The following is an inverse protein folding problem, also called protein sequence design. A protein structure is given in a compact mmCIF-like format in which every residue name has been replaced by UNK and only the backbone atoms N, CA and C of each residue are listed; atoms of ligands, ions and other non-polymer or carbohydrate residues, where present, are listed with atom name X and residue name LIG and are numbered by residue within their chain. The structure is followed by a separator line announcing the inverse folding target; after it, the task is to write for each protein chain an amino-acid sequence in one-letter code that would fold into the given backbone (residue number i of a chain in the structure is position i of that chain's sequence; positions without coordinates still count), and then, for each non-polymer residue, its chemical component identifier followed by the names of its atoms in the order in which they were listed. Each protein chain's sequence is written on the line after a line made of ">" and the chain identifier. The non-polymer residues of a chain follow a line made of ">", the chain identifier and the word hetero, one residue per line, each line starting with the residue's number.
data_IF_727694040706
#
_entry.id   IF_727694040706
#
_cell.length_a   1.000
_cell.length_b   1.000
_cell.length_c   1.000
_cell.angle_alpha   90.00
_cell.angle_beta   90.00
_cell.angle_gamma   90.00
#
_symmetry.space_group_name_H-M   'P 1'
#
loop_
_entity.id
_entity.type
_entity.pdbx_description
1 polymer ?
#
# COMPACT_ATOMS: atom_id res chain seq x y z
N UNK A 1 20.08 -20.04 -91.45
CA UNK A 1 19.22 -18.49 -91.15
C UNK A 1 18.88 -18.16 -89.66
N UNK A 2 19.66 -17.80 -89.15
CA UNK A 2 20.26 -16.94 -88.07
C UNK A 2 18.44 -16.75 -86.94
N UNK A 3 19.07 -17.84 -85.74
CA UNK A 3 18.50 -17.86 -84.39
C UNK A 3 18.88 -16.87 -83.46
N UNK A 4 18.48 -15.29 -82.78
CA UNK A 4 19.14 -14.69 -81.90
C UNK A 4 18.16 -15.00 -80.55
N UNK A 5 18.97 -15.83 -79.57
CA UNK A 5 18.57 -16.19 -78.04
C UNK A 5 19.00 -14.63 -77.35
N UNK A 6 17.81 -14.13 -77.09
CA UNK A 6 17.75 -13.35 -75.66
C UNK A 6 17.84 -13.79 -74.44
N UNK A 7 18.98 -13.35 -73.86
CA UNK A 7 19.09 -14.00 -72.55
C UNK A 7 18.25 -12.38 -71.62
N UNK A 8 17.18 -13.06 -70.62
CA UNK A 8 16.71 -12.63 -69.40
C UNK A 8 17.17 -12.52 -68.51
N UNK A 9 17.80 -11.54 -68.07
CA UNK A 9 18.25 -11.03 -66.65
C UNK A 9 17.47 -11.10 -65.43
N UNK A 10 17.22 -12.18 -65.13
CA UNK A 10 16.42 -12.27 -63.75
C UNK A 10 16.78 -11.42 -62.79
N UNK A 11 16.64 -10.09 -62.01
CA UNK A 11 17.09 -9.31 -61.10
C UNK A 11 16.36 -9.69 -59.50
N UNK A 12 16.87 -10.50 -59.00
CA UNK A 12 16.34 -11.04 -57.62
C UNK A 12 16.61 -9.72 -57.03
N UNK A 13 15.08 -9.50 -56.53
CA UNK A 13 14.54 -8.23 -55.72
C UNK A 13 15.13 -9.24 -54.01
N UNK A 14 15.61 -8.42 -53.33
CA UNK A 14 16.24 -9.10 -52.16
C UNK A 14 14.97 -8.72 -51.05
N UNK A 15 14.08 -9.42 -50.77
CA UNK A 15 12.93 -9.17 -49.59
C UNK A 15 13.56 -8.99 -48.56
N UNK A 16 14.17 -7.72 -47.90
CA UNK A 16 14.04 -7.45 -46.74
C UNK A 16 13.03 -7.49 -45.65
N UNK A 17 12.87 -8.50 -44.90
CA UNK A 17 12.03 -8.73 -43.85
C UNK A 17 12.91 -8.18 -43.00
N UNK A 18 11.56 -6.54 -42.69
CA UNK A 18 11.68 -6.05 -41.81
C UNK A 18 11.01 -6.64 -40.50
N UNK A 19 11.45 -7.44 -39.82
CA UNK A 19 11.22 -8.30 -38.30
C UNK A 19 10.60 -7.21 -37.15
N UNK A 20 10.15 -6.60 -37.60
CA UNK A 20 8.98 -5.65 -36.29
C UNK A 20 8.95 -6.62 -35.24
N UNK A 21 9.71 -6.32 -34.55
CA UNK A 21 9.75 -7.04 -32.78
C UNK A 21 8.18 -6.45 -32.75
N UNK A 22 7.41 -7.36 -31.77
CA UNK A 22 6.46 -6.54 -31.27
C UNK A 22 6.99 -5.77 -30.34
N UNK A 23 6.58 -4.46 -30.30
CA UNK A 23 6.88 -3.25 -28.88
C UNK A 23 5.89 -4.21 -27.68
N UNK A 24 6.45 -4.52 -26.77
CA UNK A 24 6.81 -5.44 -26.11
C UNK A 24 6.36 -4.27 -24.86
N UNK A 25 5.77 -3.61 -24.62
CA UNK A 25 5.16 -2.66 -23.20
C UNK A 25 3.98 -3.81 -22.51
N UNK A 26 5.06 -4.87 -22.20
CA UNK A 26 6.03 -5.80 -20.50
C UNK A 26 5.52 -5.17 -19.61
N UNK A 27 4.92 -5.38 -18.64
CA UNK A 27 5.23 -4.49 -17.22
C UNK A 27 6.38 -4.98 -16.91
N UNK A 28 7.29 -3.86 -16.87
CA UNK A 28 9.15 -4.29 -16.83
C UNK A 28 9.10 -4.33 -14.83
N UNK A 29 7.94 -4.21 -14.41
CA UNK A 29 8.13 -4.75 -12.85
C UNK A 29 7.66 -5.80 -12.77
N UNK A 30 6.80 -6.89 -13.44
CA UNK A 30 5.92 -7.81 -13.22
C UNK A 30 7.10 -8.99 -12.33
N UNK A 31 8.29 -8.91 -12.80
CA UNK A 31 8.82 -10.36 -12.46
C UNK A 31 9.48 -9.68 -11.10
N UNK A 32 9.97 -8.63 -10.89
CA UNK A 32 10.43 -7.87 -9.43
C UNK A 32 9.16 -8.49 -8.56
N UNK A 33 7.95 -7.16 -9.13
CA UNK A 33 6.72 -7.91 -8.65
C UNK A 33 6.42 -9.19 -8.09
N UNK A 34 6.34 -10.29 -8.87
CA UNK A 34 6.26 -11.72 -8.44
C UNK A 34 7.26 -12.60 -7.50
N UNK A 35 8.54 -11.74 -7.32
CA UNK A 35 9.63 -11.99 -6.53
C UNK A 35 9.39 -11.75 -5.68
N UNK A 36 8.80 -10.09 -5.43
CA UNK A 36 8.39 -10.13 -4.11
C UNK A 36 7.30 -10.72 -2.83
N UNK A 37 6.34 -10.75 -3.66
CA UNK A 37 5.56 -11.72 -3.42
C UNK A 37 5.60 -13.05 -2.83
N UNK A 38 6.54 -13.64 -3.78
CA UNK A 38 7.35 -14.82 -3.43
C UNK A 38 8.01 -14.65 -1.95
N UNK A 39 8.70 -13.64 -2.11
CA UNK A 39 9.32 -13.55 -0.76
C UNK A 39 8.63 -13.35 0.58
N UNK A 40 7.42 -12.20 0.40
CA UNK A 40 6.48 -12.22 1.49
C UNK A 40 5.53 -13.41 2.01
N UNK A 41 5.55 -14.59 1.24
CA UNK A 41 4.90 -15.71 1.37
C UNK A 41 5.91 -16.41 2.20
N UNK A 42 7.06 -16.83 1.39
CA UNK A 42 8.40 -17.02 2.72
C UNK A 42 8.98 -16.61 3.76
N UNK A 43 8.16 -15.44 3.98
CA UNK A 43 8.54 -14.68 5.19
C UNK A 43 7.21 -14.72 6.17
N UNK A 44 6.02 -15.67 5.57
CA UNK A 44 4.77 -16.06 6.89
C UNK A 44 3.31 -15.39 6.23
N UNK A 45 3.52 -14.60 5.31
CA UNK A 45 1.94 -13.74 4.70
C UNK A 45 1.71 -15.04 3.96
N UNK A 46 0.47 -15.45 4.80
CA UNK A 46 -0.40 -16.33 4.61
C UNK A 46 -1.56 -16.50 3.78
N UNK A 47 -2.22 -15.23 4.07
CA UNK A 47 -3.63 -14.56 3.56
C UNK A 47 -3.41 -14.68 1.98
N UNK A 48 -3.96 -15.22 0.91
CA UNK A 48 -3.80 -14.91 -0.21
C UNK A 48 -4.48 -13.96 -1.05
N UNK A 49 -5.53 -13.52 -0.21
CA UNK A 49 -5.86 -12.23 -0.79
C UNK A 49 -4.88 -11.11 -0.33
N UNK A 50 -4.20 -11.11 0.83
CA UNK A 50 -2.82 -10.44 0.91
C UNK A 50 -1.61 -10.26 0.05
N UNK A 51 -1.71 -11.28 -0.37
CA UNK A 51 -0.80 -11.89 -1.43
C UNK A 51 -0.87 -11.27 -2.97
N UNK A 52 -2.43 -11.45 -3.07
CA UNK A 52 -2.96 -11.26 -4.68
C UNK A 52 -3.41 -9.30 -4.54
N UNK A 53 -3.26 -8.99 -3.13
CA UNK A 53 -3.69 -7.45 -3.31
C UNK A 53 -2.23 -6.39 -3.59
N UNK A 54 -0.86 -7.29 -2.99
CA UNK A 54 0.06 -6.77 -2.95
C UNK A 54 0.83 -7.24 -4.16
N UNK A 55 0.13 -7.88 -5.45
CA UNK A 55 0.67 -8.66 -6.11
C UNK A 55 -0.34 -7.71 -7.66
N UNK A 56 -1.11 -7.11 -7.60
CA UNK A 56 -1.78 -6.25 -8.38
C UNK A 56 -1.74 -4.81 -8.04
N UNK A 57 -1.22 -4.39 -7.24
CA UNK A 57 -1.06 -2.78 -6.46
C UNK A 57 0.18 -2.56 -7.24
N UNK A 58 0.47 -1.40 -8.29
CA UNK A 58 1.66 -0.71 -9.01
C UNK A 58 2.46 -0.34 -7.95
N UNK A 59 3.49 -0.97 -7.08
CA UNK A 59 4.01 -0.07 -5.44
C UNK A 59 5.26 1.09 -6.21
N UNK A 60 5.26 1.02 -7.98
CA UNK A 60 6.04 1.30 -7.92
C UNK A 60 5.51 3.12 -8.59
N UNK A 61 4.39 2.95 -8.43
CA UNK A 61 3.37 4.32 -8.48
C UNK A 61 3.20 5.10 -7.34
N UNK A 62 3.68 4.58 -6.23
CA UNK A 62 3.72 5.23 -4.71
C UNK A 62 4.96 5.57 -4.26
N UNK A 63 6.29 5.04 -5.34
CA UNK A 63 7.49 5.86 -4.71
C UNK A 63 8.01 7.41 -5.53
N UNK A 64 9.25 7.55 -5.51
CA UNK A 64 9.62 9.01 -5.75
C UNK A 64 10.21 8.20 -7.36
N UNK A 65 10.70 8.72 -8.43
CA UNK A 65 10.83 8.83 -9.31
C UNK A 65 12.46 8.17 -9.56
N UNK A 66 12.79 8.72 -8.90
CA UNK A 66 14.47 8.01 -8.54
C UNK A 66 14.12 6.70 -7.85
N UNK A 67 13.19 6.12 -6.96
CA UNK A 67 13.21 5.18 -6.44
C UNK A 67 12.89 4.17 -7.27
N UNK A 68 12.46 3.87 -7.55
CA UNK A 68 11.27 3.06 -8.73
C UNK A 68 12.17 1.64 -8.92
N UNK A 69 13.00 1.49 -9.66
CA UNK A 69 14.17 0.88 -9.82
C UNK A 69 14.24 -0.06 -8.10
N UNK A 70 13.92 0.37 -6.94
CA UNK A 70 14.06 -0.11 -5.72
C UNK A 70 12.65 -0.53 -5.18
N UNK A 71 11.47 -0.20 -5.88
CA UNK A 71 10.47 0.00 -5.22
C UNK A 71 9.99 -1.61 -4.66
N UNK A 72 10.44 -2.97 -5.46
CA UNK A 72 10.10 -4.16 -5.16
C UNK A 72 10.71 -4.60 -4.26
N UNK A 73 12.39 -4.07 -4.16
CA UNK A 73 12.98 -4.17 -2.68
C UNK A 73 12.36 -4.48 -0.73
N UNK A 74 12.45 -5.81 -0.27
CA UNK A 74 11.69 -5.57 0.82
C UNK A 74 12.19 -5.09 1.92
N UNK A 75 11.94 -2.90 1.70
CA UNK A 75 12.67 -1.91 2.23
C UNK A 75 12.29 -0.61 2.32
N UNK A 76 11.84 -0.08 3.32
CA UNK A 76 11.18 1.30 3.34
C UNK A 76 11.84 2.49 2.53
N UNK A 77 11.14 3.16 1.42
CA UNK A 77 12.06 4.22 0.98
C UNK A 77 11.32 5.50 1.25
N UNK A 78 11.88 6.32 1.16
CA UNK A 78 11.70 8.03 1.58
C UNK A 78 10.43 8.29 0.20
N UNK A 79 9.32 9.14 0.71
CA UNK A 79 8.78 10.16 0.01
C UNK A 79 8.98 11.69 0.75
N UNK A 80 7.57 12.42 0.63
CA UNK A 80 8.03 13.54 0.44
C UNK A 80 7.41 13.65 2.02
N UNK A 81 8.11 14.94 1.98
CA UNK A 81 7.56 15.82 3.36
C UNK A 81 8.40 14.64 4.83
N UNK A 82 9.25 14.35 4.65
CA UNK A 82 10.04 13.50 5.31
C UNK A 82 9.71 12.83 5.72
N UNK A 83 8.83 11.92 5.20
CA UNK A 83 8.01 10.63 5.29
C UNK A 83 8.59 9.44 4.62
N UNK A 84 8.22 8.23 5.06
CA UNK A 84 8.67 7.44 4.50
C UNK A 84 7.56 6.13 3.91
N UNK A 85 7.46 5.69 2.44
CA UNK A 85 6.62 4.37 2.07
C UNK A 85 7.14 3.13 3.02
N UNK A 86 6.25 2.21 3.99
CA UNK A 86 6.86 1.35 4.29
C UNK A 86 7.20 0.27 3.56
N UNK A 87 7.76 -0.67 4.41
CA UNK A 87 8.45 -1.54 3.67
C UNK A 87 7.44 -2.66 3.58
N UNK A 88 7.57 -3.73 2.21
CA UNK A 88 6.02 -4.04 1.61
C UNK A 88 6.05 -5.24 2.95
N UNK A 89 6.98 -5.59 3.14
CA UNK A 89 6.29 -7.42 4.47
C UNK A 89 5.39 -6.27 5.33
N UNK A 90 6.44 -5.10 6.22
CA UNK A 90 5.04 -4.29 6.72
C UNK A 90 3.73 -4.30 6.54
N UNK A 91 3.38 -3.56 5.28
CA UNK A 91 2.50 -3.42 4.70
C UNK A 91 1.26 -4.84 4.31
N UNK A 92 2.08 -5.95 4.26
CA UNK A 92 1.03 -7.34 3.91
C UNK A 92 0.74 -7.41 5.37
N UNK A 93 1.78 -7.50 6.50
CA UNK A 93 1.66 -8.00 7.73
C UNK A 93 0.54 -7.32 8.50
N UNK A 94 0.56 -6.11 8.24
CA UNK A 94 -0.49 -5.55 9.21
C UNK A 94 -1.98 -5.10 8.70
N UNK A 95 -2.07 -5.78 7.33
CA UNK A 95 -2.68 -5.95 6.65
C UNK A 95 -3.19 -7.28 6.60
N UNK A 96 -2.53 -8.53 6.69
CA UNK A 96 -2.99 -9.62 7.21
C UNK A 96 -3.14 -9.61 8.96
N UNK A 97 -2.80 -9.25 9.32
CA UNK A 97 -2.93 -9.24 11.00
C UNK A 97 -4.73 -8.51 11.38
N UNK A 98 -5.28 -7.48 10.41
CA UNK A 98 -6.52 -7.36 10.86
C UNK A 98 -7.71 -8.12 10.49
N UNK A 99 -7.45 -9.32 9.74
CA UNK A 99 -8.25 -10.29 8.81
C UNK A 99 -9.43 -9.82 8.48
N UNK A 100 -9.08 -9.46 7.29
CA UNK A 100 -10.44 -8.59 6.58
C UNK A 100 -11.08 -9.53 5.87
N UNK A 101 -12.49 -9.48 5.25
CA UNK A 101 -13.21 -10.47 4.67
C UNK A 101 -14.33 -9.98 3.53
N UNK A 102 -13.38 -8.83 3.29
CA UNK A 102 -14.36 -8.20 1.90
C UNK A 102 -15.35 -7.00 1.93
N UNK A 103 -15.93 -6.97 3.19
CA UNK A 103 -17.32 -6.00 3.80
C UNK A 103 -17.04 -4.78 4.80
N UNK A 104 -15.82 -4.72 4.81
CA UNK A 104 -15.61 -3.88 5.86
C UNK A 104 -15.21 -2.94 5.15
N UNK A 105 -15.43 -1.78 5.97
CA UNK A 105 -15.43 -0.08 6.29
C UNK A 105 -14.22 0.30 7.05
N UNK A 106 -13.08 0.67 6.83
CA UNK A 106 -11.31 0.69 7.66
C UNK A 106 -11.25 1.66 7.74
N UNK A 107 -10.83 2.42 8.34
CA UNK A 107 -10.03 3.37 8.46
C UNK A 107 -8.43 3.28 8.82
N UNK A 108 -7.88 4.10 8.12
CA UNK A 108 -6.22 4.21 7.55
C UNK A 108 -6.04 5.50 8.17
N UNK A 109 -4.96 5.42 9.40
CA UNK A 109 -4.39 6.89 9.88
C UNK A 109 -2.76 6.79 9.40
N UNK A 110 -2.18 7.59 8.92
CA UNK A 110 -1.31 7.58 7.99
C UNK A 110 -1.36 7.97 6.98
N UNK A 111 -1.68 8.19 5.59
CA UNK A 111 -1.68 8.10 4.21
C UNK A 111 -0.93 7.67 3.51
N UNK A 112 0.48 9.12 3.90
CA UNK A 112 1.37 8.82 3.29
C UNK A 112 1.68 9.16 1.89
N UNK A 113 2.14 8.22 1.28
CA UNK A 113 2.52 8.01 -0.27
C UNK A 113 0.60 7.23 -0.96
N UNK A 114 -0.27 6.77 0.13
CA UNK A 114 -1.57 6.13 -0.30
C UNK A 114 -0.95 4.63 -1.08
N UNK A 115 -0.31 3.97 -0.30
CA UNK A 115 -0.19 2.85 -0.63
C UNK A 115 -0.41 1.28 0.17
N UNK A 116 -0.40 1.93 1.39
CA UNK A 116 -1.68 1.05 2.39
C UNK A 116 -3.15 1.37 1.93
N UNK A 117 -3.35 2.19 1.88
CA UNK A 117 -4.72 2.48 0.87
C UNK A 117 -5.24 1.68 -0.05
N UNK A 118 -4.25 1.57 -1.34
CA UNK A 118 -4.60 1.33 -2.27
C UNK A 118 -4.51 -0.39 -2.10
N UNK A 119 -3.73 -0.62 -0.93
CA UNK A 119 -3.82 -2.28 -0.86
C UNK A 119 -5.02 -2.54 0.19
N UNK A 120 -5.76 -1.81 0.72
CA UNK A 120 -6.57 -2.18 1.31
C UNK A 120 -8.01 -2.10 0.53
N UNK A 121 -7.64 -1.50 -0.34
CA UNK A 121 -9.22 -0.92 -1.44
C UNK A 121 -9.68 -2.26 -1.86
N UNK A 122 -8.41 -3.30 -2.65
CA UNK A 122 -8.25 -4.01 -3.20
C UNK A 122 -9.18 -5.57 -2.62
N UNK A 123 -9.26 -5.05 -0.70
CA UNK A 123 -9.83 -6.16 0.09
C UNK A 123 -10.94 -5.58 0.50
N UNK A 124 -11.36 -4.36 0.38
CA UNK A 124 -12.69 -4.14 1.42
C UNK A 124 -13.41 -3.39 0.83
N UNK A 125 -14.60 -3.03 1.27
CA UNK A 125 -15.93 -2.38 0.79
C UNK A 125 -15.51 -0.71 0.47
N UNK A 126 -14.93 -0.69 1.89
CA UNK A 126 -14.57 1.07 1.76
C UNK A 126 -13.43 1.45 2.78
N UNK A 127 -12.23 2.60 2.08
CA UNK A 127 -11.04 3.15 2.83
C UNK A 127 -11.01 4.54 3.27
N UNK A 128 -11.11 4.53 4.66
CA UNK A 128 -11.06 6.21 4.92
C UNK A 128 -9.80 6.30 5.09
N UNK A 129 -8.89 7.64 4.86
CA UNK A 129 -7.55 7.63 4.89
C UNK A 129 -7.32 8.93 5.55
N UNK A 130 -6.73 9.18 6.62
CA UNK A 130 -6.49 10.82 7.03
C UNK A 130 -4.78 10.90 7.07
N UNK A 131 -4.39 12.16 6.69
CA UNK A 131 -3.15 12.04 6.68
C UNK A 131 -3.18 14.13 7.51
N UNK A 132 -1.88 14.72 8.30
CA UNK A 132 -1.92 15.26 9.01
C UNK A 132 -1.52 16.45 7.96
N UNK A 133 -0.33 15.71 6.97
CA UNK A 133 0.40 16.68 5.98
C UNK A 133 -1.05 17.33 4.63
N UNK A 134 -1.43 18.42 4.37
CA UNK A 134 -2.42 18.55 3.85
C UNK A 134 -2.06 18.57 2.18
N UNK A 135 -0.32 18.61 1.66
CA UNK A 135 0.03 18.44 0.87
C UNK A 135 0.29 16.31 0.16
N UNK A 136 0.47 16.25 1.28
CA UNK A 136 0.50 14.63 1.13
C UNK A 136 -0.71 14.02 0.63
N UNK A 137 -1.54 14.55 1.68
CA UNK A 137 -3.17 14.34 1.44
C UNK A 137 -3.89 14.54 0.10
N UNK A 138 -3.59 15.42 -0.64
CA UNK A 138 -3.67 16.01 -1.87
C UNK A 138 -3.30 15.28 -3.16
N UNK A 139 -1.64 15.35 -2.72
CA UNK A 139 -1.11 14.05 -3.42
C UNK A 139 -1.55 12.65 -3.66
N UNK A 140 -1.73 11.83 -2.33
CA UNK A 140 -2.44 10.71 -2.45
C UNK A 140 -3.41 10.44 -3.12
N UNK A 141 -4.25 11.59 -2.44
CA UNK A 141 -6.04 11.22 -3.34
C UNK A 141 -6.12 11.44 -4.58
N UNK A 142 -4.86 12.12 -5.12
CA UNK A 142 -4.91 12.84 -6.81
C UNK A 142 -4.25 11.27 -7.54
N UNK A 143 -3.63 10.57 -6.95
CA UNK A 143 -3.13 9.43 -7.09
C UNK A 143 -3.60 8.25 -7.12
N UNK A 144 -4.26 8.11 -6.17
CA UNK A 144 -5.27 6.92 -5.72
C UNK A 144 -6.58 6.97 -7.05
N UNK A 145 -7.19 8.50 -7.35
CA UNK A 145 -7.77 8.88 -7.68
C UNK A 145 -7.26 8.38 -9.93
N UNK A 146 -6.54 8.60 -9.83
CA UNK A 146 -5.28 8.35 -11.29
C UNK A 146 -5.41 6.82 -11.64
N UNK A 147 -5.00 5.63 -10.29
CA UNK A 147 -5.12 4.72 -10.84
C UNK A 147 -6.26 3.98 -10.81
N UNK A 148 -7.13 4.36 -10.50
CA UNK A 148 -8.72 3.68 -10.44
C UNK A 148 -8.99 3.42 -8.98
N UNK A 149 -8.62 3.66 -7.56
CA UNK A 149 -9.10 3.12 -6.54
C UNK A 149 -10.73 4.15 -6.14
N UNK A 150 -12.03 3.56 -6.40
CA UNK A 150 -12.62 4.66 -6.47
C UNK A 150 -13.33 4.42 -4.87
N UNK A 151 -13.11 3.29 -4.19
CA UNK A 151 -13.57 3.10 -2.75
C UNK A 151 -12.65 3.71 -1.82
N UNK A 152 -11.96 4.42 -2.15
CA UNK A 152 -10.64 5.26 -1.27
C UNK A 152 -10.98 6.86 -1.19
N UNK A 153 -11.70 7.28 0.22
CA UNK A 153 -11.63 8.57 0.62
C UNK A 153 -10.28 9.04 1.19
N UNK A 154 -10.13 10.10 1.47
CA UNK A 154 -8.63 10.68 1.97
C UNK A 154 -8.67 12.25 2.06
N UNK A 155 -8.83 12.18 3.39
CA UNK A 155 -9.08 14.10 3.88
C UNK A 155 -7.65 14.49 4.34
N UNK A 156 -7.34 15.27 4.71
CA UNK A 156 -6.25 16.26 5.44
C UNK A 156 -7.09 16.46 7.20
N UNK A 157 -6.13 16.10 7.74
CA UNK A 157 -6.45 16.50 9.28
C UNK A 157 -5.75 15.64 10.31
N UNK A 158 -5.76 15.62 11.68
CA UNK A 158 -5.11 15.12 12.72
C UNK A 158 -5.73 13.66 12.76
N UNK A 159 -4.70 12.88 12.71
CA UNK A 159 -4.95 11.26 13.00
C UNK A 159 -5.69 11.01 14.09
N UNK A 160 -5.17 11.61 15.27
CA UNK A 160 -6.11 11.50 16.71
C UNK A 160 -7.23 11.12 16.83
N UNK A 161 -8.00 12.49 16.05
CA UNK A 161 -9.39 12.42 16.04
C UNK A 161 -10.11 11.33 15.29
N UNK A 162 -9.32 10.70 14.89
CA UNK A 162 -10.06 9.80 13.57
C UNK A 162 -11.44 10.49 12.59
N UNK A 163 -12.12 9.97 12.26
CA UNK A 163 -12.99 10.28 11.51
C UNK A 163 -14.63 9.53 11.80
N UNK A 164 -14.64 10.41 13.27
CA UNK A 164 -16.24 10.55 13.65
C UNK A 164 -17.27 10.83 12.54
N UNK A 165 -17.88 11.73 11.44
CA UNK A 165 -18.60 11.16 10.49
C UNK A 165 -18.83 9.96 9.83
N UNK A 166 -17.50 9.31 9.72
CA UNK A 166 -17.99 7.95 8.95
C UNK A 166 -17.68 6.88 10.08
N UNK A 167 -17.60 7.30 10.99
CA UNK A 167 -17.99 6.42 11.87
C UNK A 167 -19.70 4.83 11.82
N UNK A 168 -19.48 3.85 12.67
CA UNK A 168 -18.28 2.74 12.75
C UNK A 168 -17.44 2.19 11.92
N UNK A 169 -16.32 2.19 12.42
CA UNK A 169 -15.41 1.10 11.36
C UNK A 169 -15.29 0.22 11.78
N UNK A 170 -14.90 -1.37 10.98
CA UNK A 170 -14.78 -2.86 10.89
C UNK A 170 -13.13 -2.73 11.46
N UNK A 171 -12.41 -2.35 11.15
CA UNK A 171 -10.87 -1.98 11.55
C UNK A 171 -10.42 -0.66 11.74
N UNK A 172 -9.37 -0.27 12.26
CA UNK A 172 -8.47 0.53 12.02
C UNK A 172 -6.80 -0.06 11.94
N UNK A 173 -6.38 0.66 10.96
CA UNK A 173 -4.67 0.98 10.93
C UNK A 173 -4.14 2.36 10.65
N UNK A 174 -3.36 2.13 11.78
CA UNK A 174 -2.13 3.16 12.16
C UNK A 174 -0.97 3.05 11.81
N UNK A 175 -0.33 3.44 10.63
CA UNK A 175 0.97 3.19 10.12
C UNK A 175 1.74 4.78 10.88
N UNK A 176 1.69 4.93 11.52
CA UNK A 176 2.48 5.91 12.62
C UNK A 176 2.70 5.33 13.94
N UNK A 177 3.83 5.20 14.79
CA UNK A 177 3.80 5.17 15.90
C UNK A 177 3.38 6.26 16.96
N UNK A 178 2.62 5.17 18.39
CA UNK A 178 2.31 6.40 19.40
C UNK A 178 2.60 5.64 20.68
N UNK A 179 2.88 6.31 21.62
CA UNK A 179 2.99 5.74 23.06
C UNK A 179 1.85 5.15 23.45
N UNK A 180 0.45 5.29 23.01
CA UNK A 180 -0.76 4.94 23.67
C UNK A 180 -1.59 4.78 22.38
N UNK A 181 -2.65 3.77 22.41
CA UNK A 181 -3.52 3.80 21.38
C UNK A 181 -4.60 5.19 21.98
N UNK A 182 -4.82 6.05 20.48
CA UNK A 182 -5.70 7.09 20.65
C UNK A 182 -7.40 6.95 21.27
N UNK A 183 -7.87 7.11 22.15
CA UNK A 183 -9.36 6.97 22.42
C UNK A 183 -9.86 7.11 21.30
N UNK A 184 -10.00 7.90 20.88
CA UNK A 184 -11.48 8.38 19.59
C UNK A 184 -10.88 7.20 18.30
N UNK A 185 -9.86 6.89 18.62
CA UNK A 185 -10.00 5.83 17.43
C UNK A 185 -10.60 4.44 17.69
N UNK A 186 -10.21 4.17 19.55
CA UNK A 186 -11.39 2.94 20.33
C UNK A 186 -12.89 3.17 19.69
N UNK A 187 -13.52 4.48 19.85
CA UNK A 187 -14.70 4.67 20.25
C UNK A 187 -15.28 4.40 18.76
N UNK A 188 -14.56 4.76 17.18
CA UNK A 188 -14.76 4.70 16.17
C UNK A 188 -14.56 2.98 15.77
N UNK A 189 -14.37 2.27 16.70
CA UNK A 189 -14.36 0.72 16.18
C UNK A 189 -15.84 0.27 16.43
N UNK A 190 -16.31 -0.80 15.73
CA UNK A 190 -17.34 -1.60 16.50
C UNK A 190 -17.22 -2.59 17.34
N UNK A 191 -17.88 -3.04 17.82
CA UNK A 191 -18.05 -3.85 18.87
C UNK A 191 -17.22 -5.53 17.76
N UNK A 192 -16.42 -5.77 18.21
CA UNK A 192 -15.51 -7.24 17.80
C UNK A 192 -14.48 -6.36 16.64
N UNK A 193 -14.22 -5.10 16.12
CA UNK A 193 -13.52 -4.44 15.10
C UNK A 193 -11.75 -4.78 15.67
N UNK A 194 -11.14 -4.43 15.14
CA UNK A 194 -10.08 -4.82 14.76
C UNK A 194 -8.79 -3.30 14.78
N UNK A 195 -7.82 -3.13 15.87
CA UNK A 195 -7.03 -2.02 15.67
C UNK A 195 -5.49 -2.74 15.18
N UNK A 196 -4.38 -1.96 14.22
CA UNK A 196 -3.38 -2.50 14.08
C UNK A 196 -2.73 -1.10 14.35
N UNK A 197 -1.59 -1.37 15.26
CA UNK A 197 -0.43 0.03 15.19
C UNK A 197 0.33 -0.21 15.78
N UNK A 198 1.79 0.46 15.63
CA UNK A 198 2.71 0.59 16.52
C UNK A 198 2.80 0.90 17.46
N UNK A 199 3.17 0.64 18.84
CA UNK A 199 3.17 1.35 19.84
C UNK A 199 4.81 1.32 20.21
N UNK A 200 4.83 2.66 20.55
CA UNK A 200 6.38 2.98 21.14
C UNK A 200 6.30 2.71 22.80
N UNK A 201 7.94 2.41 23.02
CA UNK A 201 8.12 2.16 24.38
C UNK A 201 9.36 2.66 24.55
N UNK A 202 10.00 2.92 25.57
CA UNK A 202 11.32 3.23 25.82
C UNK A 202 12.35 2.12 25.19
N UNK A 203 11.99 0.87 25.08
CA UNK A 203 12.84 -0.33 24.57
C UNK A 203 12.37 -0.47 23.23
N UNK A 204 11.92 0.70 22.71
CA UNK A 204 11.44 0.17 21.10
C UNK A 204 10.21 0.49 20.56
N UNK A 205 9.76 -0.39 19.30
CA UNK A 205 8.15 -0.44 18.66
C UNK A 205 8.06 -1.53 18.56
N UNK A 206 6.64 -1.85 18.97
CA UNK A 206 5.95 -3.24 18.67
C UNK A 206 4.73 -2.59 18.13
N UNK A 207 4.77 -3.38 17.14
CA UNK A 207 3.46 -3.77 16.14
C UNK A 207 2.22 -4.54 16.91
N UNK A 208 1.20 -3.72 17.46
CA UNK A 208 0.26 -4.77 17.90
C UNK A 208 -0.98 -4.80 17.17
N UNK A 209 -2.03 -6.03 17.35
CA UNK A 209 -3.18 -5.84 17.40
C UNK A 209 -4.03 -6.02 18.61
N UNK A 210 -5.39 -4.79 18.33
CA UNK A 210 -6.55 -4.51 19.70
C UNK A 210 -7.45 -5.07 18.96
N UNK A 211 -8.04 -6.33 19.46
CA UNK A 211 -9.54 -6.36 19.37
C UNK A 211 -10.55 -5.71 20.44
N UNK A 212 -11.80 -4.98 20.03
CA UNK A 212 -12.57 -4.68 20.57
C UNK A 212 -13.31 -5.50 21.57
N UNK A 213 -13.67 -5.72 22.54
CA UNK A 213 -14.43 -6.29 22.94
C UNK A 213 -15.43 -6.01 23.95
N UNK A 214 -16.35 -6.20 24.81
CA UNK A 214 -17.86 -5.31 25.16
C UNK A 214 -17.13 -4.80 27.04
N UNK A 215 -16.10 -5.79 27.17
CA UNK A 215 -15.39 -5.26 28.23
C UNK A 215 -14.03 -4.65 28.60
N UNK A 216 -13.59 -3.93 27.17
CA UNK A 216 -12.64 -3.47 26.71
C UNK A 216 -11.36 -4.21 25.55
N UNK A 217 -10.40 -3.77 25.90
CA UNK A 217 -9.57 -4.18 23.94
C UNK A 217 -8.32 -5.71 24.81
N UNK A 218 -8.24 -6.28 24.09
CA UNK A 218 -7.72 -7.39 23.74
C UNK A 218 -6.28 -7.10 22.91
N UNK A 219 -5.36 -6.67 23.30
CA UNK A 219 -3.89 -6.48 22.80
C UNK A 219 -3.14 -7.46 22.86
N UNK A 220 -2.53 -7.69 21.30
CA UNK A 220 -2.01 -9.16 21.47
C UNK A 220 -0.77 -8.38 20.28
N UNK A 221 0.40 -8.61 20.87
CA UNK A 221 1.99 -8.11 20.44
C UNK A 221 1.95 -9.10 19.01
N UNK A 222 2.46 -8.23 17.89
CA UNK A 222 2.73 -9.03 16.36
C UNK A 222 4.42 -9.14 16.56
N UNK A 223 4.63 -7.95 16.31
CA UNK A 223 6.55 -7.80 15.67
C UNK A 223 7.33 -7.02 16.20
N UNK A 224 8.49 -6.81 16.87
CA UNK A 224 9.14 -5.28 16.65
C UNK A 224 8.98 -4.77 15.51
N UNK A 225 8.72 -3.35 15.46
CA UNK A 225 8.48 -2.24 14.10
C UNK A 225 9.70 -1.08 14.58
N UNK A 226 9.66 -0.12 13.60
CA UNK A 226 10.31 1.14 13.14
C UNK A 226 9.26 1.73 12.66
N UNK A 227 8.87 2.62 13.00
CA UNK A 227 7.86 3.42 12.18
C UNK A 227 8.26 5.08 12.23
N UNK A 228 7.62 5.92 11.90
CA UNK A 228 7.60 7.24 12.01
C UNK A 228 7.30 7.43 13.05
N UNK A 229 7.04 8.37 13.81
CA UNK A 229 6.05 8.94 15.22
C UNK A 229 5.24 9.60 14.85
N UNK A 230 3.61 9.32 14.98
CA UNK A 230 2.58 10.33 14.86
C UNK A 230 2.04 11.64 15.78
N UNK A 231 2.22 12.69 14.73
CA UNK A 231 2.31 14.32 15.52
C UNK A 231 0.70 14.17 15.36
N UNK A 232 0.32 15.26 15.91
CA UNK A 232 -0.60 16.13 16.39
C UNK A 232 -0.60 16.01 17.98
N UNK A 233 -2.14 15.90 18.20
CA UNK A 233 -2.72 15.61 19.25
C UNK A 233 -2.07 14.94 20.11
N UNK A 234 -1.48 13.64 19.61
CA UNK A 234 -0.98 12.53 20.57
C UNK A 234 -0.12 13.25 21.21
N UNK A 235 0.78 14.44 20.55
CA UNK A 235 2.08 14.72 21.12
C UNK A 235 1.53 15.37 22.70
N UNK A 236 0.55 16.18 22.98
CA UNK A 236 0.00 16.94 23.58
C UNK A 236 -0.41 15.81 24.79
N UNK A 237 -0.03 16.27 26.04
CA UNK A 237 -0.69 15.47 27.06
C UNK A 237 -2.10 15.93 27.62
N UNK A 238 -2.63 15.43 27.42
CA UNK A 238 -4.72 15.90 28.03
C UNK A 238 -4.49 16.07 29.55
N UNK A 239 -4.34 17.48 29.56
CA UNK A 239 -5.00 17.76 30.76
C UNK A 239 -5.43 16.92 32.17
#
# INVERSE_FOLDING_TARGET
>A
MLAWQVIGLLSCAACSSTSTEPAGGGDEFAVARARLVDGLRAQGITDPRVLNAMALVPREEFVRSEDRPQAYRDQALPIAGGQTISQPYIVALMTQVLELHGNERVLEVGTGSGLQAAVLSVLVREVYSIEIDPQLAAAAEHRLRALGYRNVRVRAGDGYYGWPEAAPFDAVIVTAAAAKIPQPLIAQLKPGGRLVMPLAKDDGQTLIRADKQEDGLRIVPVTAVAFVPMTGAVETPTP
#
